data_IF_928425013345
#
_entry.id   IF_928425013345
#
_cell.length_a   1.000
_cell.length_b   1.000
_cell.length_c   1.000
_cell.angle_alpha   90.00
_cell.angle_beta   90.00
_cell.angle_gamma   90.00
#
_symmetry.space_group_name_H-M   'P 1'
#
loop_
_entity.id
_entity.type
_entity.pdbx_description
1 polymer ?
#
# COMPACT_ATOMS: atom_id res chain seq x y z
N UNK A 1 -6.48 -18.86 14.44
CA UNK A 1 -6.56 -16.88 13.98
C UNK A 1 -7.88 -17.20 13.41
N UNK A 2 -8.52 -16.28 13.65
CA UNK A 2 -9.92 -15.40 13.33
C UNK A 2 -9.82 -15.55 11.60
N UNK A 3 -10.29 -16.03 10.73
CA UNK A 3 -10.61 -16.34 9.06
C UNK A 3 -11.33 -14.61 8.72
N UNK A 4 -12.33 -14.39 9.24
CA UNK A 4 -12.38 -13.20 8.73
C UNK A 4 -11.54 -11.89 9.09
N UNK A 5 -10.57 -11.89 10.26
CA UNK A 5 -9.75 -10.74 10.09
C UNK A 5 -8.55 -11.43 9.36
N UNK A 6 -7.98 -11.99 9.40
CA UNK A 6 -7.45 -12.39 8.41
C UNK A 6 -7.32 -12.01 6.18
N UNK A 7 -9.06 -12.41 6.29
CA UNK A 7 -9.17 -11.72 4.91
C UNK A 7 -9.89 -10.03 4.77
N UNK A 8 -10.27 -9.81 6.01
CA UNK A 8 -10.31 -8.00 5.99
C UNK A 8 -8.91 -7.35 5.89
N UNK A 9 -8.10 -7.86 6.74
CA UNK A 9 -5.99 -7.45 6.47
C UNK A 9 -5.84 -7.74 4.50
N UNK A 10 -6.35 -8.63 4.37
CA UNK A 10 -5.67 -9.10 2.68
C UNK A 10 -6.55 -8.46 1.91
N UNK A 11 -7.44 -7.82 2.36
CA UNK A 11 -8.79 -6.33 1.72
C UNK A 11 -7.85 -5.67 1.59
N UNK A 12 -7.35 -4.76 2.13
CA UNK A 12 -6.95 -3.39 2.77
C UNK A 12 -5.65 -3.87 2.13
N UNK A 13 -4.83 -4.58 2.23
CA UNK A 13 -3.56 -4.55 1.53
C UNK A 13 -4.11 -4.27 0.13
N UNK A 14 -4.72 -5.36 -0.52
CA UNK A 14 -5.14 -5.27 -1.93
C UNK A 14 -5.83 -3.86 -2.62
N UNK A 15 -6.36 -3.14 -1.48
CA UNK A 15 -7.08 -1.35 -1.47
C UNK A 15 -5.18 -1.00 -1.89
N UNK A 16 -4.53 -0.90 -1.02
CA UNK A 16 -3.26 -0.25 -1.45
C UNK A 16 -2.12 -0.21 -2.56
N UNK A 17 -2.65 -1.93 -2.70
CA UNK A 17 -1.78 -2.37 -3.90
C UNK A 17 -2.31 -1.53 -4.69
N UNK A 18 -3.42 -1.64 -5.41
CA UNK A 18 -4.57 -1.27 -6.22
C UNK A 18 -4.12 0.54 -6.48
N UNK A 19 -4.31 1.35 -5.22
CA UNK A 19 -3.91 2.76 -5.08
C UNK A 19 -2.57 3.16 -5.71
N UNK A 20 -1.42 2.00 -5.65
CA UNK A 20 -0.15 2.35 -5.64
C UNK A 20 0.45 1.88 -6.84
N UNK A 21 0.04 0.93 -7.36
CA UNK A 21 0.00 0.51 -8.70
C UNK A 21 -0.39 0.92 -10.02
N UNK A 22 0.71 1.09 -10.69
CA UNK A 22 0.15 1.95 -12.14
C UNK A 22 -0.82 1.48 -13.05
N UNK A 23 -2.07 1.88 -13.20
CA UNK A 23 -2.96 1.75 -13.67
C UNK A 23 -4.32 0.34 -13.04
N UNK A 24 -3.86 0.92 -11.27
CA UNK A 24 -4.44 -0.08 -10.40
C UNK A 24 -6.06 0.77 -10.22
N UNK A 25 -6.07 2.15 -10.04
CA UNK A 25 -7.22 2.59 -10.36
C UNK A 25 -8.08 2.48 -10.92
N UNK A 26 -7.88 2.54 -12.17
CA UNK A 26 -8.24 2.36 -13.69
C UNK A 26 -9.28 1.00 -13.15
N UNK A 27 -8.14 -0.30 -12.52
CA UNK A 27 -8.49 -1.37 -13.20
C UNK A 27 -9.85 -1.95 -12.33
N UNK A 28 -9.43 -1.66 -11.31
CA UNK A 28 -9.98 -1.67 -9.99
C UNK A 28 -10.65 -0.86 -9.31
N UNK A 29 -11.26 -0.25 -9.85
CA UNK A 29 -12.59 1.56 -9.47
C UNK A 29 -13.53 0.60 -8.79
N UNK A 30 -14.49 0.27 -8.76
CA UNK A 30 -15.50 -0.50 -8.04
C UNK A 30 -14.99 -1.30 -6.93
N UNK A 31 -13.86 -2.13 -6.95
CA UNK A 31 -13.11 -2.56 -5.54
C UNK A 31 -12.82 -1.79 -4.83
N UNK A 32 -12.14 -0.73 -5.58
CA UNK A 32 -11.93 0.37 -4.42
C UNK A 32 -12.63 0.84 -3.37
N UNK A 33 -14.03 1.81 -4.51
CA UNK A 33 -14.72 2.16 -3.56
C UNK A 33 -15.43 0.94 -2.98
N UNK A 34 -16.21 -0.46 -3.00
CA UNK A 34 -16.60 -0.99 -2.21
C UNK A 34 -15.24 -0.97 -1.00
N UNK A 35 -14.40 -1.18 -1.24
CA UNK A 35 -13.82 -1.84 0.34
C UNK A 35 -13.36 -0.24 0.90
N UNK A 36 -13.62 1.34 0.08
CA UNK A 36 -13.34 2.47 1.21
C UNK A 36 -14.50 2.20 1.99
N UNK A 37 -16.17 2.39 1.01
CA UNK A 37 -16.90 1.91 1.84
C UNK A 37 -17.47 1.08 2.58
N UNK A 38 -16.77 -0.07 2.43
CA UNK A 38 -16.77 -1.18 3.85
C UNK A 38 -16.26 -0.34 5.13
N UNK A 39 -14.58 0.07 5.36
CA UNK A 39 -13.82 0.70 5.49
C UNK A 39 -14.82 2.38 6.27
N UNK A 40 -15.71 2.94 5.69
CA UNK A 40 -16.25 4.21 6.53
C UNK A 40 -17.39 3.92 7.08
N UNK A 41 -18.26 2.27 6.62
CA UNK A 41 -19.52 1.79 7.72
C UNK A 41 -18.49 1.06 8.85
N UNK A 42 -17.86 0.24 8.87
CA UNK A 42 -17.33 -0.25 9.87
C UNK A 42 -15.58 0.01 10.12
N UNK A 43 -15.14 1.05 10.38
CA UNK A 43 -13.74 2.13 10.61
C UNK A 43 -13.40 1.20 12.09
N UNK A 44 -11.66 0.86 11.63
CA UNK A 44 -10.81 0.42 12.59
C UNK A 44 -10.69 1.82 13.24
N UNK A 45 -10.93 2.63 12.98
CA UNK A 45 -10.67 4.14 13.48
C UNK A 45 -11.67 5.09 13.33
N UNK A 46 -11.61 5.67 13.90
CA UNK A 46 -13.00 6.88 13.68
C UNK A 46 -12.31 8.23 12.55
N UNK A 47 -10.75 8.24 12.59
CA UNK A 47 -9.89 8.81 11.18
C UNK A 47 -10.02 7.95 10.23
N UNK A 48 -9.76 6.19 10.13
CA UNK A 48 -9.79 5.64 8.53
C UNK A 48 -11.22 6.09 8.17
N UNK A 49 -12.56 6.12 8.95
CA UNK A 49 -13.61 6.71 8.26
C UNK A 49 -14.13 7.82 7.93
N UNK A 50 -12.93 8.93 8.33
CA UNK A 50 -13.34 10.36 7.60
C UNK A 50 -12.30 10.30 6.23
N UNK A 51 -10.62 9.60 6.28
CA UNK A 51 -9.97 9.49 5.40
C UNK A 51 -10.80 9.10 4.27
N UNK A 52 -11.38 7.89 4.21
CA UNK A 52 -12.26 6.75 3.65
C UNK A 52 -13.16 7.36 2.73
N UNK A 53 -13.63 8.39 3.46
CA UNK A 53 -15.22 8.94 3.01
C UNK A 53 -14.61 10.08 2.02
N UNK A 54 -13.23 10.70 2.43
CA UNK A 54 -12.82 12.02 1.48
C UNK A 54 -12.05 11.17 0.24
N UNK A 55 -11.53 10.28 0.46
CA UNK A 55 -11.22 8.93 -0.49
C UNK A 55 -12.38 8.91 -2.01
N UNK A 56 -13.54 8.40 -1.23
CA UNK A 56 -14.73 7.89 -1.72
C UNK A 56 -15.30 9.44 -2.85
N UNK A 57 -15.12 10.81 -1.97
CA UNK A 57 -15.57 11.60 -2.94
C UNK A 57 -15.24 12.06 -3.85
N UNK A 58 -13.47 12.54 -3.41
CA UNK A 58 -12.53 12.70 -4.64
C UNK A 58 -12.91 11.78 -5.68
N UNK A 59 -12.87 10.14 -5.55
CA UNK A 59 -12.77 9.39 -6.62
C UNK A 59 -14.01 9.28 -7.57
N UNK A 60 -15.41 9.81 -6.94
CA UNK A 60 -16.66 9.69 -7.39
C UNK A 60 -16.66 11.26 -8.17
N UNK A 61 -16.50 12.17 -7.69
CA UNK A 61 -16.61 13.80 -8.16
C UNK A 61 -15.05 13.99 -9.11
N UNK A 62 -13.79 13.16 -9.39
CA UNK A 62 -12.76 13.93 -9.91
C UNK A 62 -12.18 12.71 -10.08
N UNK A 63 -11.66 11.94 -10.72
CA UNK A 63 -11.49 11.04 -11.10
C UNK A 63 -10.19 10.82 -11.73
N UNK A 64 -10.46 11.85 -12.86
CA UNK A 64 -9.22 12.13 -13.64
C UNK A 64 -8.19 13.22 -12.88
N UNK A 65 -8.76 13.66 -12.17
CA UNK A 65 -7.63 14.60 -11.03
C UNK A 65 -6.57 13.60 -10.10
N UNK A 66 -7.43 12.90 -9.99
CA UNK A 66 -6.91 11.77 -8.92
C UNK A 66 -5.85 10.63 -9.63
N UNK A 67 -6.08 10.23 -11.38
CA UNK A 67 -5.72 9.54 -11.79
C UNK A 67 -4.21 10.86 -12.08
N UNK A 68 -4.20 11.98 -12.54
CA UNK A 68 -3.30 13.39 -12.84
C UNK A 68 -2.42 13.31 -11.64
N UNK A 69 -2.82 13.04 -10.52
CA UNK A 69 -2.05 13.28 -8.85
C UNK A 69 -1.01 11.89 -8.97
N UNK A 70 -1.28 10.93 -9.58
CA UNK A 70 -0.94 9.39 -9.05
C UNK A 70 0.33 9.99 -10.46
N UNK A 71 0.17 10.20 -11.43
CA UNK A 71 1.51 10.56 -12.67
C UNK A 71 2.11 11.43 -12.09
N UNK A 72 1.67 12.49 -11.66
CA UNK A 72 2.26 13.64 -11.04
C UNK A 72 3.71 13.06 -10.08
N UNK A 73 2.84 12.46 -8.78
CA UNK A 73 3.26 12.24 -7.84
C UNK A 73 4.54 10.94 -8.09
N UNK A 74 3.97 9.97 -8.81
CA UNK A 74 4.75 8.89 -8.99
C UNK A 74 5.50 8.40 -10.00
N UNK A 75 4.72 9.19 -11.23
CA UNK A 75 5.64 8.51 -12.77
C UNK A 75 6.35 9.32 -13.26
N UNK A 76 6.28 11.01 -13.06
CA UNK A 76 6.92 12.17 -13.42
C UNK A 76 8.19 12.57 -12.60
N UNK A 77 9.11 12.05 -13.63
CA UNK A 77 10.65 12.02 -12.42
C UNK A 77 10.56 13.97 -12.40
N UNK A 78 9.78 14.33 -12.58
CA UNK A 78 9.98 16.29 -12.05
C UNK A 78 8.96 16.62 -11.38
N UNK A 79 9.58 17.79 -10.34
CA UNK A 79 8.61 18.19 -9.81
C UNK A 79 8.85 17.38 -8.08
N UNK A 80 7.70 16.97 -7.53
CA UNK A 80 7.53 16.47 -6.32
C UNK A 80 7.12 15.41 -6.45
N UNK A 81 8.11 14.37 -7.34
CA UNK A 81 8.02 13.05 -7.20
C UNK A 81 8.63 12.59 -6.03
N UNK A 82 7.61 11.16 -6.22
CA UNK A 82 7.49 10.81 -4.92
C UNK A 82 8.29 9.36 -5.03
N UNK A 83 9.35 9.23 -4.70
CA UNK A 83 9.83 7.41 -4.86
C UNK A 83 9.04 6.25 -3.82
N UNK A 84 8.85 5.38 -4.74
CA UNK A 84 8.10 4.13 -4.31
C UNK A 84 8.75 3.44 -4.02
N UNK A 85 10.27 3.02 -3.90
CA UNK A 85 10.86 1.86 -3.52
C UNK A 85 10.97 2.22 -2.34
N UNK A 86 10.72 1.04 -1.53
CA UNK A 86 10.72 1.17 -0.12
C UNK A 86 12.49 0.99 0.15
N UNK A 87 13.72 0.07 -0.82
CA UNK A 87 15.25 0.57 -0.65
C UNK A 87 15.28 2.45 -0.73
N UNK A 88 14.54 2.98 -1.37
CA UNK A 88 14.99 4.73 -1.39
C UNK A 88 14.49 5.22 0.30
N UNK A 89 13.65 4.37 0.86
CA UNK A 89 13.67 5.16 2.39
C UNK A 89 14.41 4.39 3.61
N UNK A 90 15.20 3.68 3.19
CA UNK A 90 16.13 2.41 3.82
C UNK A 90 17.78 2.77 3.32
N UNK A 91 17.88 2.52 1.95
CA UNK A 91 19.17 3.21 1.40
C UNK A 91 19.47 3.94 0.78
N UNK A 92 18.30 5.02 0.62
CA UNK A 92 18.75 6.47 0.09
C UNK A 92 19.03 5.99 -1.46
N UNK A 93 18.65 4.97 -2.35
CA UNK A 93 18.86 4.44 -3.54
C UNK A 93 17.64 3.11 -3.71
N UNK A 94 16.90 3.49 -5.23
CA UNK A 94 16.35 2.48 -5.95
C UNK A 94 17.31 0.86 -5.55
N UNK A 95 16.88 -0.42 -5.60
CA UNK A 95 17.02 -1.71 -6.10
C UNK A 95 17.99 -2.13 -4.56
N UNK A 96 18.05 -1.21 -3.88
CA UNK A 96 18.67 -1.56 -2.54
C UNK A 96 18.51 -3.14 -1.43
N UNK A 97 18.67 -2.94 -0.30
CA UNK A 97 18.89 -4.54 0.29
C UNK A 97 16.79 -4.93 0.95
N UNK A 98 16.60 -3.70 0.33
CA UNK A 98 14.35 -4.55 0.45
C UNK A 98 14.30 -5.03 -0.60
N UNK A 99 14.79 -4.25 -1.74
CA UNK A 99 14.33 -5.28 -2.94
C UNK A 99 15.02 -6.55 -3.18
N UNK A 100 16.16 -6.91 -2.36
CA UNK A 100 16.95 -8.29 -2.09
C UNK A 100 15.94 -9.25 -1.18
N UNK A 101 15.43 -8.09 -0.40
CA UNK A 101 14.97 -8.80 0.51
C UNK A 101 13.41 -9.33 0.20
N UNK A 102 13.05 -8.49 -0.62
CA UNK A 102 11.23 -8.77 -0.78
C UNK A 102 11.39 -10.37 -1.76
N UNK A 103 12.30 -10.17 -2.81
CA UNK A 103 12.33 -11.15 -3.98
C UNK A 103 13.18 -12.85 -3.23
N UNK A 104 13.62 -12.53 -2.25
CA UNK A 104 13.42 -13.45 -1.17
C UNK A 104 12.51 -14.54 -0.91
N UNK A 105 11.68 -13.31 0.41
CA UNK A 105 10.37 -13.48 0.58
C UNK A 105 9.21 -14.15 -0.80
N UNK A 106 9.20 -13.32 -2.20
CA UNK A 106 8.47 -13.72 -3.01
C UNK A 106 9.35 -15.43 -3.59
N UNK A 107 10.60 -15.61 -3.81
CA UNK A 107 10.84 -16.36 -4.36
C UNK A 107 10.73 -17.76 -3.08
N UNK A 108 10.49 -17.53 -1.35
CA UNK A 108 10.25 -18.49 -0.59
C UNK A 108 8.95 -18.90 -0.82
N UNK A 109 8.12 -18.15 -1.09
CA UNK A 109 6.61 -18.17 -1.11
C UNK A 109 6.22 -18.89 -2.85
N UNK A 110 7.15 -19.03 -3.75
CA UNK A 110 7.09 -19.50 -5.09
C UNK A 110 6.08 -18.29 -5.81
N UNK A 111 6.48 -17.20 -5.48
CA UNK A 111 6.00 -16.19 -6.54
C UNK A 111 7.06 -15.61 -7.36
N UNK A 112 6.47 -14.94 -8.46
CA UNK A 112 7.56 -14.53 -9.38
C UNK A 112 6.76 -13.24 -9.96
N UNK A 113 7.49 -12.17 -10.30
CA UNK A 113 6.64 -10.79 -10.68
C UNK A 113 6.41 -11.45 -11.98
N UNK A 114 5.47 -10.75 -12.82
CA UNK A 114 5.10 -10.69 -14.09
C UNK A 114 5.81 -9.98 -14.79
N UNK A 115 6.07 -10.25 -15.95
CA UNK A 115 7.28 -9.59 -16.48
C UNK A 115 7.05 -8.15 -17.97
N UNK A 116 5.52 -8.48 -17.54
CA UNK A 116 4.80 -6.72 -17.99
C UNK A 116 5.16 -5.84 -16.91
N UNK A 117 5.27 -6.62 -15.43
CA UNK A 117 5.58 -4.87 -14.67
C UNK A 117 7.32 -4.15 -14.62
N UNK A 118 7.24 -3.16 -15.03
CA UNK A 118 8.86 -3.25 -14.73
C UNK A 118 9.02 -2.27 -13.93
N UNK A 119 8.00 -2.06 -12.44
CA UNK A 119 8.94 -1.67 -11.23
C UNK A 119 9.39 -2.61 -10.33
N UNK A 120 10.01 -2.24 -9.54
CA UNK A 120 11.17 -2.91 -8.18
C UNK A 120 9.80 -3.79 -7.45
N UNK A 121 10.74 -4.98 -6.97
CA UNK A 121 9.60 -6.21 -6.39
C UNK A 121 9.14 -5.14 -4.96
N UNK A 122 10.05 -4.15 -4.27
CA UNK A 122 10.10 -3.55 -2.95
C UNK A 122 9.07 -2.10 -3.30
N UNK A 123 8.61 -1.73 -4.50
CA UNK A 123 7.68 -0.44 -4.95
C UNK A 123 5.95 -1.18 -3.47
N UNK A 124 5.87 0.10 -3.13
CA UNK A 124 4.75 0.09 -1.90
C UNK A 124 3.54 -0.88 -2.53
N UNK A 125 3.47 -0.07 -3.38
CA UNK A 125 2.17 -1.04 -4.53
C UNK A 125 2.19 -2.68 -4.43
N UNK A 126 3.51 -2.87 -5.04
CA UNK A 126 3.87 -4.40 -5.08
C UNK A 126 4.31 -5.23 -3.71
N UNK A 127 4.42 -4.61 -2.89
CA UNK A 127 4.49 -5.16 -1.25
C UNK A 127 3.26 -5.38 -0.76
N UNK A 128 2.60 -4.75 -0.83
CA UNK A 128 0.85 -4.38 -0.79
C UNK A 128 0.30 -5.78 -1.53
N UNK A 129 0.68 -6.12 -2.73
CA UNK A 129 0.34 -6.94 -3.72
C UNK A 129 0.36 -8.29 -2.91
N UNK A 130 2.11 -8.53 -2.82
CA UNK A 130 2.29 -9.83 -2.03
C UNK A 130 1.99 -9.56 -0.52
N UNK A 131 1.74 -9.28 0.26
CA UNK A 131 1.29 -9.12 1.30
C UNK A 131 -0.15 -9.55 1.59
N UNK A 132 -0.83 -9.05 0.55
CA UNK A 132 -2.54 -9.62 0.08
C UNK A 132 -1.97 -10.45 0.36
N UNK A 133 -1.61 -11.34 -0.74
CA UNK A 133 -1.46 -12.89 -1.27
C UNK A 133 -1.23 -13.78 -0.34
N UNK A 134 -0.06 -12.90 0.28
CA UNK A 134 0.68 -14.06 1.52
C UNK A 134 -0.67 -14.49 2.38
N UNK A 135 -1.53 -13.57 2.65
CA UNK A 135 -2.58 -13.43 3.52
C UNK A 135 -3.89 -14.51 3.07
N UNK A 136 -3.95 -14.35 1.61
CA UNK A 136 -5.30 -15.03 1.36
C UNK A 136 -4.37 -16.64 1.24
N UNK A 137 -3.28 -16.83 1.04
CA UNK A 137 -2.31 -18.29 0.51
C UNK A 137 -2.50 -18.82 2.34
N UNK A 138 -2.44 -18.13 3.31
CA UNK A 138 -2.46 -18.35 4.59
C UNK A 138 -0.87 -18.62 5.18
N UNK A 139 0.13 -17.59 4.26
CA UNK A 139 1.66 -18.03 4.86
C UNK A 139 1.98 -16.32 5.43
N UNK A 140 1.24 -16.87 6.72
CA UNK A 140 1.44 -15.57 7.63
C UNK A 140 2.52 -15.37 8.11
N UNK A 141 3.78 -16.68 8.23
CA UNK A 141 4.62 -16.39 8.68
C UNK A 141 6.00 -15.52 7.69
N UNK A 142 5.44 -15.62 6.02
CA UNK A 142 6.06 -14.95 5.00
C UNK A 142 5.39 -13.44 5.51
N UNK A 143 4.35 -13.57 5.35
CA UNK A 143 3.76 -12.02 5.71
C UNK A 143 4.35 -11.42 6.52
N UNK A 144 4.37 -11.78 7.88
CA UNK A 144 5.41 -11.31 9.20
C UNK A 144 6.47 -10.83 8.68
N UNK A 145 7.17 -11.51 8.03
CA UNK A 145 8.62 -11.70 7.64
C UNK A 145 8.82 -10.26 6.89
N UNK A 146 7.90 -10.36 5.31
CA UNK A 146 7.98 -9.02 4.75
C UNK A 146 7.81 -7.70 5.67
N UNK A 147 6.82 -7.85 6.29
CA UNK A 147 6.57 -7.06 7.26
C UNK A 147 7.15 -5.91 8.02
N UNK A 148 7.95 -7.07 8.98
CA UNK A 148 9.03 -6.68 9.79
C UNK A 148 10.50 -5.99 9.19
N UNK A 149 10.82 -6.97 8.05
CA UNK A 149 11.69 -6.54 7.08
C UNK A 149 12.13 -5.55 6.14
N UNK A 150 10.40 -5.06 5.60
CA UNK A 150 10.32 -4.94 4.80
C UNK A 150 9.52 -3.19 4.50
N UNK A 151 8.48 -3.76 5.23
CA UNK A 151 7.20 -2.44 5.19
C UNK A 151 7.75 -1.63 6.80
N UNK A 152 7.57 -2.29 7.75
CA UNK A 152 7.42 -1.27 8.86
C UNK A 152 8.78 -0.31 9.20
N UNK A 153 10.21 -0.79 8.48
CA UNK A 153 11.10 0.23 8.74
C UNK A 153 10.80 1.59 7.45
N UNK A 154 10.40 1.34 6.71
CA UNK A 154 10.27 1.78 5.33
C UNK A 154 9.47 2.91 5.52
N UNK A 155 7.94 2.14 5.68
CA UNK A 155 6.26 3.16 5.37
C UNK A 155 6.80 3.98 5.83
N UNK A 156 6.97 4.61 6.85
CA UNK A 156 7.15 6.18 7.35
C UNK A 156 7.53 7.00 6.69
N UNK A 157 8.59 6.84 6.26
CA UNK A 157 9.21 7.91 5.14
C UNK A 157 8.83 7.83 4.01
N UNK A 158 7.63 6.94 3.20
CA UNK A 158 6.60 6.98 2.38
C UNK A 158 5.74 7.63 2.48
N UNK A 159 4.74 7.77 4.11
CA UNK A 159 4.34 8.29 4.11
C UNK A 159 4.17 9.90 4.14
N UNK A 160 5.30 9.94 5.00
CA UNK A 160 6.00 11.60 5.14
C UNK A 160 6.16 11.89 3.85
N UNK A 161 6.91 11.29 2.86
CA UNK A 161 7.20 12.49 1.80
C UNK A 161 5.27 12.40 1.14
N UNK A 162 4.10 11.83 1.09
CA UNK A 162 3.23 11.92 0.41
C UNK A 162 2.53 13.35 1.01
N UNK A 163 2.68 13.18 2.62
CA UNK A 163 2.06 14.24 3.78
C UNK A 163 2.47 15.59 3.34
N UNK A 164 4.10 15.51 3.08
CA UNK A 164 4.90 16.76 2.88
C UNK A 164 4.45 17.33 1.58
N UNK A 165 3.99 16.63 0.45
CA UNK A 165 4.07 17.24 -0.87
C UNK A 165 2.82 18.01 -1.32
N UNK A 166 3.31 19.22 -1.93
CA UNK A 166 1.91 20.21 -2.33
C UNK A 166 1.08 19.87 -3.10
N UNK A 167 1.15 18.96 -3.74
CA UNK A 167 0.56 18.51 -5.50
C UNK A 167 -0.31 17.28 -4.67
N UNK A 168 0.23 16.50 -3.30
CA UNK A 168 -0.93 16.09 -2.64
C UNK A 168 -2.39 16.12 -2.20
N UNK A 169 -2.99 15.86 -2.55
CA UNK A 169 -4.82 15.86 -1.46
C UNK A 169 -5.37 14.86 -1.56
N UNK A 170 -5.82 13.70 -2.70
CA UNK A 170 -6.29 12.47 -2.85
C UNK A 170 -4.77 11.46 -2.14
N UNK A 171 -3.66 11.52 -2.43
CA UNK A 171 -2.50 10.77 -1.45
C UNK A 171 -2.26 11.41 0.03
N UNK A 172 -2.67 12.29 0.13
CA UNK A 172 -2.66 12.70 1.37
C UNK A 172 -3.48 11.76 2.54
N UNK A 173 -4.94 11.53 1.91
CA UNK A 173 -5.89 10.58 2.27
C UNK A 173 -5.38 9.28 2.76
N UNK A 174 -4.94 8.84 1.10
CA UNK A 174 -4.46 7.62 1.58
C UNK A 174 -3.26 7.38 2.26
N UNK A 175 -2.14 7.89 2.10
CA UNK A 175 -1.41 7.81 3.23
C UNK A 175 -1.62 8.06 5.07
N UNK A 176 -2.18 8.76 4.98
CA UNK A 176 -2.90 9.22 6.57
C UNK A 176 -4.00 7.32 6.99
N UNK A 177 -4.82 6.93 5.96
CA UNK A 177 -5.46 5.66 5.98
C UNK A 177 -4.40 4.12 6.07
N UNK A 178 -2.84 4.91 4.99
CA UNK A 178 -1.70 3.52 5.19
C UNK A 178 -1.60 3.37 6.36
N UNK A 179 -0.83 4.95 7.13
CA UNK A 179 -0.65 5.06 8.63
C UNK A 179 -1.16 4.45 9.47
N UNK A 180 -2.75 4.42 9.34
CA UNK A 180 -3.53 3.96 10.79
C UNK A 180 -3.28 2.41 9.90
N UNK A 181 -3.52 1.86 8.89
CA UNK A 181 -3.53 0.79 8.80
C UNK A 181 -1.87 -0.21 9.14
N UNK A 182 -1.21 0.39 9.09
CA UNK A 182 -0.05 -0.22 9.50
C UNK A 182 0.12 -0.19 10.88
N UNK A 183 -0.27 0.80 11.68
CA UNK A 183 -0.32 1.07 13.32
C UNK A 183 -1.35 -0.16 13.91
N UNK A 184 -2.41 -0.50 13.04
CA UNK A 184 -3.22 -1.97 13.20
C UNK A 184 -2.29 -2.58 13.05
N UNK A 185 -1.86 -3.37 12.29
CA UNK A 185 -0.55 -4.11 11.95
C UNK A 185 0.26 -4.59 12.99
N UNK A 186 0.92 -3.68 13.16
CA UNK A 186 2.03 -2.88 14.53
C UNK A 186 1.46 -4.03 15.54
N UNK A 187 0.31 -3.32 15.78
CA UNK A 187 -0.45 -4.01 17.15
C UNK A 187 -1.04 -5.69 17.18
N UNK A 188 -1.56 -5.50 15.91
CA UNK A 188 -2.07 -7.12 15.46
C UNK A 188 -0.60 -8.05 15.40
N UNK A 189 0.82 -7.93 15.47
CA UNK A 189 1.68 -8.51 15.51
C UNK A 189 2.86 -9.17 16.92
N UNK A 190 2.36 -7.43 17.22
CA UNK A 190 2.55 -7.54 19.11
C UNK A 190 1.60 -8.26 19.34
N UNK A 191 0.38 -8.63 19.48
CA UNK A 191 -0.40 -9.34 20.14
C UNK A 191 -0.62 -11.06 19.55
N UNK A 192 -0.41 -11.19 18.22
CA UNK A 192 -0.45 -12.61 17.71
C UNK A 192 0.17 -12.98 16.76
N UNK A 193 1.27 -12.33 16.60
CA UNK A 193 2.64 -12.35 15.91
C UNK A 193 3.70 -13.57 16.39
#
# INVERSE_FOLDING_TARGET
>A
MDNNLIGARATVYGLFASLYMNGGIERDYEAIIKVLSAISSEPFTDEAKEFSDLMIDRLQNDKNGVLYEFEVLFNLPFGDFINSSASYYHDEREFGEKTISTKEIMHDAGYIKADFYSSGEDEFGMLCAVSSKLLIEQKTILQKKLFDIVLKPTVAGFVDAQLKSERAEFYKSTASLLALFIAFEKSYFEFYG
#
